data_IF_367929615552
#
_entry.id   IF_367929615552
#
_cell.length_a   1.000
_cell.length_b   1.000
_cell.length_c   1.000
_cell.angle_alpha   90.00
_cell.angle_beta   90.00
_cell.angle_gamma   90.00
#
_symmetry.space_group_name_H-M   'P 1'
#
loop_
_entity.id
_entity.type
_entity.pdbx_description
1 polymer ?
#
# COMPACT_ATOMS: atom_id res chain seq x y z
N UNK A 1 -9.85 5.21 -18.41
CA UNK A 1 -9.61 4.72 -17.55
C UNK A 1 -8.91 5.81 -16.81
N UNK A 2 -9.42 6.10 -15.17
CA UNK A 2 -8.72 7.05 -14.50
C UNK A 2 -8.87 6.42 -13.04
N UNK A 3 -7.63 6.65 -12.34
CA UNK A 3 -7.05 6.08 -11.22
C UNK A 3 -6.94 6.67 -10.03
N UNK A 4 -7.48 6.69 -9.21
CA UNK A 4 -7.27 7.76 -7.58
C UNK A 4 -5.94 7.08 -6.89
N UNK A 5 -4.72 7.65 -6.50
CA UNK A 5 -3.89 7.05 -5.66
C UNK A 5 -4.04 8.25 -4.29
N UNK A 6 -3.87 7.51 -3.33
CA UNK A 6 -3.49 8.09 -2.36
C UNK A 6 -2.58 7.13 -1.05
N UNK A 7 -1.23 8.04 -0.19
CA UNK A 7 -1.41 7.49 1.24
C UNK A 7 -1.18 8.44 1.83
N UNK A 8 -0.70 7.96 3.15
CA UNK A 8 -0.73 9.00 4.25
C UNK A 8 -2.24 9.54 4.45
N UNK A 9 -3.17 9.75 4.59
CA UNK A 9 -4.32 10.12 5.11
C UNK A 9 -4.05 10.04 6.33
N UNK A 10 -3.60 9.22 7.03
CA UNK A 10 -3.71 8.93 8.95
C UNK A 10 -4.82 9.22 9.22
N UNK A 11 -6.03 8.97 9.19
CA UNK A 11 -7.37 9.24 9.43
C UNK A 11 -7.76 9.08 10.83
N UNK A 12 -7.57 10.23 11.40
CA UNK A 12 -8.78 11.36 11.02
C UNK A 12 -7.99 12.75 10.81
N UNK A 13 -6.66 12.44 10.84
CA UNK A 13 -5.75 13.80 10.16
C UNK A 13 -5.91 14.75 9.45
N UNK A 14 -5.65 13.85 8.33
CA UNK A 14 -5.81 14.87 7.07
C UNK A 14 -7.08 13.98 6.18
N UNK A 15 -8.38 13.35 6.81
CA UNK A 15 -9.65 13.15 6.46
C UNK A 15 -10.20 14.31 5.44
N UNK A 16 -10.66 15.22 6.08
CA UNK A 16 -10.95 16.28 5.74
C UNK A 16 -10.37 16.87 4.44
N UNK A 17 -9.11 16.99 4.17
CA UNK A 17 -8.36 17.22 2.55
C UNK A 17 -8.48 16.63 2.02
N UNK A 18 -8.29 14.78 2.37
CA UNK A 18 -8.45 14.28 1.48
C UNK A 18 -9.93 14.12 0.82
N UNK A 19 -10.84 14.02 1.46
CA UNK A 19 -12.42 14.52 0.99
C UNK A 19 -12.76 15.54 0.68
N UNK A 20 -11.94 17.06 0.42
CA UNK A 20 -11.87 17.82 -0.41
C UNK A 20 -11.40 17.59 -1.56
N UNK A 21 -10.24 16.80 -1.67
CA UNK A 21 -9.85 16.25 -2.66
C UNK A 21 -10.72 15.64 -3.33
N UNK A 22 -10.86 14.46 -2.95
CA UNK A 22 -11.84 13.85 -3.48
C UNK A 22 -12.92 14.20 -4.49
N UNK A 23 -13.80 15.17 -3.75
CA UNK A 23 -15.19 16.30 -4.33
C UNK A 23 -14.57 17.09 -5.60
N UNK A 24 -13.44 17.28 -6.01
CA UNK A 24 -12.80 18.00 -7.05
C UNK A 24 -12.61 16.97 -8.23
N UNK A 25 -12.32 15.62 -7.95
CA UNK A 25 -11.85 14.77 -9.04
C UNK A 25 -12.82 14.48 -9.26
N UNK A 26 -12.78 14.37 -11.20
CA UNK A 26 -13.72 14.06 -11.88
C UNK A 26 -13.70 12.03 -11.79
N UNK A 27 -14.74 11.23 -12.04
CA UNK A 27 -15.44 9.98 -11.48
C UNK A 27 -14.18 9.31 -12.20
N UNK A 28 -13.92 8.61 -10.92
CA UNK A 28 -12.45 7.31 -10.93
C UNK A 28 -13.20 6.52 -11.45
N UNK A 29 -12.12 5.53 -12.01
CA UNK A 29 -12.52 3.64 -12.16
C UNK A 29 -11.94 3.17 -11.11
N UNK A 30 -10.81 3.03 -10.38
CA UNK A 30 -10.14 2.26 -9.54
C UNK A 30 -9.62 3.65 -8.45
N UNK A 31 -9.59 3.69 -7.38
CA UNK A 31 -8.48 3.42 -5.96
C UNK A 31 -7.86 3.13 -5.49
N UNK A 32 -6.54 3.43 -5.59
CA UNK A 32 -5.21 2.88 -4.60
C UNK A 32 -5.42 3.07 -3.98
N UNK A 33 -5.08 2.68 -2.66
CA UNK A 33 -4.70 3.08 -0.88
C UNK A 33 -3.28 3.08 -0.70
N UNK A 34 -2.10 3.43 -0.76
CA UNK A 34 -0.84 3.12 -0.73
C UNK A 34 -0.80 3.23 1.07
N UNK A 35 -1.04 2.61 2.05
CA UNK A 35 -0.61 2.50 3.44
C UNK A 35 -1.19 3.79 4.16
N UNK A 36 -1.07 3.80 5.17
CA UNK A 36 -1.01 4.95 6.59
C UNK A 36 -2.56 5.53 6.20
N UNK A 37 -3.45 5.00 5.88
CA UNK A 37 -4.32 5.39 5.91
C UNK A 37 -5.28 6.14 7.19
N UNK A 38 -4.84 5.04 8.18
CA UNK A 38 -4.98 5.49 9.62
C UNK A 38 -4.24 5.82 10.54
N UNK A 39 -4.70 6.82 11.66
CA UNK A 39 -3.36 7.05 12.71
C UNK A 39 -3.73 5.81 13.50
N UNK A 40 -2.68 5.20 13.85
CA UNK A 40 -2.33 4.55 15.09
C UNK A 40 -3.16 3.79 15.73
N UNK A 41 -3.49 2.87 14.45
CA UNK A 41 -4.43 1.32 14.76
C UNK A 41 -5.73 1.43 14.88
N UNK A 42 -6.26 2.94 14.69
CA UNK A 42 -7.54 3.29 14.27
C UNK A 42 -8.06 2.36 13.28
N UNK A 43 -8.98 1.00 13.11
CA UNK A 43 -9.48 0.26 12.39
C UNK A 43 -11.12 0.88 11.85
N UNK A 44 -11.17 1.53 12.85
CA UNK A 44 -13.21 1.87 12.47
C UNK A 44 -12.88 3.55 11.48
N UNK A 45 -11.55 3.68 11.37
CA UNK A 45 -11.05 5.06 10.35
C UNK A 45 -10.77 4.91 9.28
N UNK A 46 -10.84 3.45 9.13
CA UNK A 46 -10.55 3.29 7.81
C UNK A 46 -12.10 2.89 7.08
N UNK A 47 -12.50 2.55 7.67
CA UNK A 47 -14.21 2.92 6.74
C UNK A 47 -14.73 4.16 6.32
N UNK A 48 -14.44 5.12 7.02
CA UNK A 48 -14.36 6.72 7.05
C UNK A 48 -13.99 7.14 5.59
N UNK A 49 -12.36 7.03 5.66
CA UNK A 49 -11.48 6.65 4.28
C UNK A 49 -12.63 6.12 3.02
N UNK A 50 -13.11 4.80 3.34
CA UNK A 50 -13.59 4.05 2.35
C UNK A 50 -14.97 4.49 2.02
N UNK A 51 -15.61 5.12 2.86
CA UNK A 51 -16.89 5.56 2.78
C UNK A 51 -17.19 7.47 2.28
N UNK A 52 -15.60 8.04 2.33
CA UNK A 52 -15.66 9.09 1.37
C UNK A 52 -15.51 8.95 0.35
N UNK A 53 -14.33 7.20 0.02
CA UNK A 53 -14.38 7.29 -1.83
C UNK A 53 -15.87 6.97 -2.72
N UNK A 54 -16.15 6.07 -1.29
CA UNK A 54 -17.97 5.58 -2.20
C UNK A 54 -18.39 6.79 -2.66
N UNK A 55 -18.81 7.43 -1.23
CA UNK A 55 -19.87 8.74 -1.27
C UNK A 55 -19.20 9.45 -2.69
N UNK A 56 -17.81 10.51 -3.21
CA UNK A 56 -18.01 10.61 -4.21
C UNK A 56 -17.50 10.35 -5.78
N UNK A 57 -17.41 9.13 -5.51
CA UNK A 57 -17.36 7.94 -6.55
C UNK A 57 -17.94 6.72 -7.18
N UNK A 58 -18.46 6.14 -5.61
CA UNK A 58 -19.34 5.41 -5.85
C UNK A 58 -18.69 4.04 -5.66
N UNK A 59 -19.34 2.78 -5.80
CA UNK A 59 -18.74 1.62 -5.46
C UNK A 59 -17.51 1.19 -6.11
N UNK A 60 -16.37 2.25 -6.84
CA UNK A 60 -15.71 1.86 -7.16
C UNK A 60 -14.62 0.62 -6.59
N UNK A 61 -13.95 -0.55 -7.76
CA UNK A 61 -12.92 -1.09 -7.31
C UNK A 61 -11.61 -0.72 -6.40
N UNK A 62 -11.38 -0.58 -5.32
CA UNK A 62 -10.53 0.04 -3.66
C UNK A 62 -8.95 -1.53 -3.52
N UNK A 63 -8.02 -0.85 -4.29
CA UNK A 63 -6.81 -2.01 -4.05
C UNK A 63 -5.89 -1.57 -3.38
N UNK A 64 -5.35 -1.79 -1.95
CA UNK A 64 -4.93 -1.29 -0.42
C UNK A 64 -3.17 -2.17 -0.93
N UNK A 65 -2.61 -1.64 0.14
CA UNK A 65 -1.51 -1.59 0.56
C UNK A 65 -1.45 -1.38 2.06
N UNK A 66 -0.72 -2.31 3.31
CA UNK A 66 -1.12 -2.03 4.73
C UNK A 66 0.52 -1.16 4.82
N UNK A 67 0.37 0.19 6.01
CA UNK A 67 1.23 1.17 6.02
C UNK A 67 2.30 0.23 7.56
N UNK A 68 2.60 1.71 8.24
CA UNK A 68 3.44 0.93 9.84
C UNK A 68 1.65 1.41 10.76
N UNK A 69 1.23 2.31 10.40
CA UNK A 69 0.21 2.99 11.54
C UNK A 69 -1.41 1.67 11.42
N UNK A 70 -1.20 0.98 10.62
CA UNK A 70 -1.91 -0.20 10.35
C UNK A 70 -1.03 -1.28 11.06
N UNK A 71 -1.00 -1.72 12.45
CA UNK A 71 -0.26 -2.56 13.30
C UNK A 71 -1.26 -3.95 12.91
N UNK A 72 -0.58 -5.00 13.46
CA UNK A 72 -1.27 -6.19 13.25
C UNK A 72 -2.53 -6.70 13.49
N UNK A 73 -2.93 -6.07 14.63
CA UNK A 73 -4.32 -6.27 15.42
C UNK A 73 -5.10 -5.65 14.63
N UNK A 74 -5.09 -4.47 14.16
CA UNK A 74 -5.78 -3.51 13.61
C UNK A 74 -5.63 -3.93 11.98
N UNK A 75 -5.33 -4.37 11.54
CA UNK A 75 -5.04 -5.15 10.05
C UNK A 75 -6.44 -6.02 10.31
N UNK A 76 -6.37 -6.97 11.16
CA UNK A 76 -7.39 -7.93 11.38
C UNK A 76 -8.99 -7.36 11.33
N UNK A 77 -8.36 -6.88 11.80
CA UNK A 77 -9.91 -5.54 11.94
C UNK A 77 -10.62 -4.73 10.91
N UNK A 78 -9.46 -4.13 10.38
CA UNK A 78 -9.90 -3.59 8.69
C UNK A 78 -10.25 -5.00 8.46
N UNK A 79 -9.33 -5.93 7.61
CA UNK A 79 -9.89 -6.89 6.91
C UNK A 79 -11.51 -7.37 7.48
N UNK A 80 -11.72 -7.62 8.93
CA UNK A 80 -13.04 -7.97 8.78
C UNK A 80 -14.15 -6.85 8.66
N UNK A 81 -13.91 -5.43 8.87
CA UNK A 81 -14.59 -4.02 8.70
C UNK A 81 -14.93 -4.18 7.05
N UNK A 82 -13.72 -4.08 6.58
CA UNK A 82 -13.92 -3.77 5.07
C UNK A 82 -14.61 -5.06 3.96
N UNK A 83 -14.29 -6.29 4.75
CA UNK A 83 -14.83 -7.59 4.10
C UNK A 83 -14.39 -7.83 2.29
N UNK A 84 -15.16 -7.53 1.57
CA UNK A 84 -14.96 -7.69 0.17
C UNK A 84 -14.72 -6.17 -0.74
N UNK A 85 -15.35 -5.31 0.31
CA UNK A 85 -15.21 -3.77 -0.03
C UNK A 85 -13.65 -3.38 -0.35
N UNK A 86 -12.59 -3.61 -0.01
CA UNK A 86 -11.37 -3.24 0.09
C UNK A 86 -10.36 -4.65 -0.35
N UNK A 87 -9.46 -4.83 -1.53
CA UNK A 87 -8.76 -5.91 -1.93
C UNK A 87 -7.24 -5.46 -1.36
N UNK A 88 -7.08 -6.05 -0.03
CA UNK A 88 -5.46 -6.27 0.49
C UNK A 88 -4.14 -6.72 -0.92
N UNK A 89 -3.50 -5.74 -0.90
CA UNK A 89 -2.40 -6.71 -1.40
C UNK A 89 -0.96 -6.84 -0.93
N UNK A 90 -0.19 -7.60 -0.31
CA UNK A 90 0.85 -8.15 0.82
C UNK A 90 1.40 -9.09 -0.09
N UNK A 91 2.25 -8.58 -0.51
CA UNK A 91 3.25 -9.54 -1.47
C UNK A 91 2.47 -10.62 -3.01
N UNK A 92 1.49 -9.70 -3.23
CA UNK A 92 0.52 -10.22 -3.82
C UNK A 92 0.42 -9.44 -5.64
N UNK A 93 -0.45 -10.06 -5.99
CA UNK A 93 -0.93 -9.46 -7.12
C UNK A 93 -2.49 -9.84 -7.60
N UNK A 94 -3.32 -8.51 -7.94
CA UNK A 94 -4.33 -8.49 -8.81
C UNK A 94 -4.02 -8.31 -10.32
N UNK A 95 -5.42 -8.82 -11.39
CA UNK A 95 -5.77 -7.84 -12.38
C UNK A 95 -6.98 -7.80 -12.76
N UNK A 96 -7.51 -6.22 -13.11
CA UNK A 96 -8.50 -6.04 -13.42
C UNK A 96 -8.77 -5.36 -14.73
N UNK A 97 -9.81 -5.51 -15.23
CA UNK A 97 -10.32 -5.16 -16.99
C UNK A 97 -11.27 -3.99 -16.81
N UNK A 98 -11.08 -2.87 -17.51
CA UNK A 98 -11.92 -1.63 -17.53
C UNK A 98 -12.02 -1.41 -19.01
N UNK A 99 -13.32 -1.80 -19.48
CA UNK A 99 -13.56 -0.74 -20.60
C UNK A 99 -12.53 -1.90 -21.91
N UNK A 100 -12.40 -2.79 -22.03
CA UNK A 100 -11.17 -3.47 -22.56
C UNK A 100 -10.05 -3.20 -22.39
N UNK A 101 -9.31 -2.74 -21.50
CA UNK A 101 -7.94 -2.68 -20.77
C UNK A 101 -7.74 -3.05 -19.42
N UNK A 102 -6.57 -4.38 -19.50
CA UNK A 102 -6.19 -4.50 -18.30
C UNK A 102 -5.26 -3.75 -17.53
N UNK A 103 -5.68 -3.61 -16.68
CA UNK A 103 -4.28 -3.04 -15.20
C UNK A 103 -3.68 -4.43 -14.47
N UNK A 104 -2.85 -4.92 -14.15
CA UNK A 104 -2.00 -5.55 -13.46
C UNK A 104 -1.45 -4.67 -12.27
N UNK A 105 -1.74 -5.56 -11.14
CA UNK A 105 -1.89 -4.43 -9.83
C UNK A 105 -0.52 -5.58 -8.90
N UNK A 106 0.78 -5.26 -8.50
CA UNK A 106 1.53 -6.18 -7.69
C UNK A 106 1.40 -4.82 -6.53
N UNK A 107 1.60 -5.72 -5.01
CA UNK A 107 1.43 -5.04 -3.94
C UNK A 107 2.05 -5.43 -2.98
N UNK A 108 2.68 -4.91 -2.06
CA UNK A 108 3.50 -5.19 -0.82
C UNK A 108 3.00 -4.13 0.24
N UNK A 109 2.58 -4.43 1.54
CA UNK A 109 2.62 -3.85 2.62
C UNK A 109 3.78 -3.65 3.14
N UNK A 110 4.41 -2.94 4.47
CA UNK A 110 5.61 -2.39 4.51
C UNK A 110 6.17 -3.63 5.31
N UNK A 111 7.38 -3.67 5.55
CA UNK A 111 7.97 -4.62 6.04
C UNK A 111 7.89 -4.30 7.75
N UNK A 112 6.92 -4.58 8.31
CA UNK A 112 6.56 -4.30 9.73
C UNK A 112 8.10 -4.48 10.41
N UNK A 113 9.28 -3.86 10.71
CA UNK A 113 10.42 -4.58 11.77
C UNK A 113 9.39 -4.88 13.23
N UNK A 114 9.81 -6.05 13.40
CA UNK A 114 9.54 -6.64 14.93
C UNK A 114 9.94 -5.91 16.48
N UNK A 115 10.24 -5.06 15.82
CA UNK A 115 10.57 -3.99 17.24
C UNK A 115 9.37 -2.77 16.91
N UNK A 116 8.65 -2.63 15.82
CA UNK A 116 6.94 -2.09 16.17
C UNK A 116 5.88 -2.26 16.68
N UNK A 117 6.17 -3.41 16.73
CA UNK A 117 5.17 -4.37 17.30
C UNK A 117 5.07 -4.38 18.41
N UNK A 118 5.43 -3.57 19.64
CA UNK A 118 6.29 -4.21 21.03
C UNK A 118 7.10 -3.16 21.51
N UNK A 119 6.81 -2.26 21.79
CA UNK A 119 7.44 -0.85 22.65
C UNK A 119 8.47 -1.65 23.63
N UNK A 120 8.85 -2.89 23.84
CA UNK A 120 9.38 -3.80 25.08
C UNK A 120 10.24 -4.67 24.39
N UNK A 121 10.54 -4.72 22.84
CA UNK A 121 11.75 -5.50 22.00
C UNK A 121 12.70 -3.83 21.65
N UNK A 122 13.78 -3.54 22.45
CA UNK A 122 14.90 -2.86 21.72
C UNK A 122 16.16 -3.86 20.94
N UNK A 123 15.99 -3.28 19.76
CA UNK A 123 16.74 -4.54 19.01
C UNK A 123 17.95 -4.42 19.10
N UNK A 124 18.76 -5.26 18.46
CA UNK A 124 20.06 -5.39 18.53
C UNK A 124 21.19 -5.11 17.25
N UNK A 125 21.81 -4.30 17.62
CA UNK A 125 22.68 -3.87 16.20
C UNK A 125 23.01 -4.56 15.12
N UNK A 126 22.69 -6.29 15.48
CA UNK A 126 23.30 -7.11 14.22
C UNK A 126 21.91 -7.94 13.86
N UNK A 127 20.71 -7.49 13.31
CA UNK A 127 19.74 -7.61 12.65
C UNK A 127 19.82 -7.51 11.48
N UNK A 128 20.60 -8.02 10.32
CA UNK A 128 20.51 -8.00 9.37
C UNK A 128 19.03 -7.98 8.24
N UNK A 129 18.29 -6.82 8.25
CA UNK A 129 17.41 -6.72 7.34
C UNK A 129 17.14 -6.98 5.73
N UNK A 130 18.63 -6.86 5.45
CA UNK A 130 18.81 -7.09 3.67
C UNK A 130 17.81 -8.44 3.25
N UNK A 131 18.23 -9.68 3.42
CA UNK A 131 17.52 -10.81 3.08
C UNK A 131 15.94 -10.49 2.82
N UNK A 132 14.92 -9.99 4.34
CA UNK A 132 13.93 -9.67 3.95
C UNK A 132 13.30 -8.82 3.01
N UNK A 133 14.26 -8.10 2.53
CA UNK A 133 13.98 -6.52 1.44
C UNK A 133 14.33 -7.41 0.66
N UNK A 134 15.57 -8.29 0.31
CA UNK A 134 15.68 -8.67 -1.07
C UNK A 134 14.74 -9.68 -1.73
N UNK A 135 14.29 -10.83 -0.83
CA UNK A 135 13.03 -11.75 -0.86
C UNK A 135 12.21 -11.30 -1.60
N UNK A 136 11.55 -10.09 -0.73
CA UNK A 136 10.69 -9.31 -1.42
C UNK A 136 10.69 -9.04 -2.67
N UNK A 137 11.70 -8.15 -2.91
CA UNK A 137 12.10 -7.55 -3.85
C UNK A 137 12.20 -8.47 -5.19
N UNK A 138 12.17 -10.05 -5.10
CA UNK A 138 12.53 -10.88 -5.77
C UNK A 138 10.95 -11.18 -6.22
N UNK A 139 9.68 -11.29 -4.91
CA UNK A 139 8.72 -11.83 -5.18
C UNK A 139 7.89 -10.87 -6.00
N UNK A 140 8.02 -9.88 -5.71
CA UNK A 140 7.24 -8.36 -6.63
C UNK A 140 8.04 -8.23 -7.94
N UNK A 141 9.30 -8.19 -8.28
CA UNK A 141 9.63 -8.67 -9.72
C UNK A 141 9.02 -9.96 -10.03
N UNK A 142 8.76 -10.98 -9.83
CA UNK A 142 8.05 -12.06 -9.96
C UNK A 142 6.82 -11.87 -10.66
N UNK A 143 6.02 -10.91 -9.65
CA UNK A 143 4.65 -10.57 -10.22
C UNK A 143 4.35 -9.74 -10.74
N UNK A 144 5.24 -8.70 -11.23
CA UNK A 144 5.60 -7.45 -12.36
C UNK A 144 5.64 -8.17 -13.30
N UNK A 145 6.77 -9.27 -13.31
CA UNK A 145 7.20 -9.31 -14.67
C UNK A 145 5.84 -10.52 -15.75
N UNK A 146 5.10 -11.27 -14.50
CA UNK A 146 4.06 -11.76 -15.24
C UNK A 146 2.64 -10.55 -15.45
N UNK A 147 2.71 -10.09 -14.55
CA UNK A 147 1.54 -8.55 -15.01
C UNK A 147 2.11 -8.08 -16.80
N UNK A 148 3.33 -7.57 -16.74
CA UNK A 148 3.93 -6.88 -18.08
C UNK A 148 3.44 -7.68 -19.28
N UNK A 149 3.09 -8.74 -19.09
CA UNK A 149 2.96 -9.93 -19.99
C UNK A 149 1.86 -10.03 -20.22
N UNK A 150 0.48 -9.69 -19.33
CA UNK A 150 -0.75 -10.15 -19.81
C UNK A 150 -1.51 -8.85 -19.34
N UNK A 151 -0.80 -7.55 -18.96
CA UNK A 151 -1.10 -6.39 -18.79
C UNK A 151 -1.26 -5.33 -19.59
N UNK A 152 -2.30 -4.06 -20.04
CA UNK A 152 -1.83 -3.25 -21.26
C UNK A 152 -1.20 -2.43 -19.90
N UNK A 153 -1.41 -2.35 -18.69
CA UNK A 153 -0.91 -1.73 -18.09
C UNK A 153 -0.47 -2.25 -16.50
N UNK A 154 0.50 -1.84 -15.94
CA UNK A 154 1.02 -2.48 -14.96
C UNK A 154 1.20 -1.65 -13.73
N UNK A 155 1.12 -1.82 -12.40
CA UNK A 155 0.95 -0.57 -11.10
C UNK A 155 1.78 -1.52 -9.97
N UNK A 156 2.65 -0.67 -9.57
CA UNK A 156 3.38 -1.53 -8.33
C UNK A 156 3.20 -0.33 -7.36
N UNK A 157 2.19 -1.02 -6.35
CA UNK A 157 1.57 -0.45 -5.27
C UNK A 157 2.34 -0.96 -3.59
N UNK A 158 3.10 0.13 -3.31
CA UNK A 158 3.99 0.27 -1.85
C UNK A 158 3.85 1.06 -1.52
N UNK A 159 4.08 0.61 0.23
CA UNK A 159 4.85 2.10 0.70
C UNK A 159 6.07 1.90 1.42
N UNK A 160 7.37 2.83 0.63
CA UNK A 160 8.41 2.74 1.59
C UNK A 160 8.83 3.32 2.21
N UNK A 161 8.89 2.86 3.43
CA UNK A 161 9.11 3.60 4.56
C UNK A 161 10.91 3.62 4.46
N UNK A 162 11.45 4.84 4.50
CA UNK A 162 13.23 4.20 4.61
C UNK A 162 14.03 4.58 5.85
N UNK A 163 13.90 3.42 6.47
CA UNK A 163 14.36 3.34 7.57
C UNK A 163 15.89 3.93 7.81
N UNK A 164 15.78 5.12 8.37
CA UNK A 164 17.28 5.21 8.50
C UNK A 164 18.23 5.21 9.14
N UNK A 165 18.68 3.70 9.28
CA UNK A 165 19.80 3.30 9.80
C UNK A 165 20.82 4.70 9.56
N UNK A 166 21.31 5.54 10.81
CA UNK A 166 22.11 6.65 10.64
C UNK A 166 23.60 6.37 10.15
N UNK A 167 23.95 4.88 9.97
CA UNK A 167 25.29 4.50 9.34
C UNK A 167 25.54 4.04 8.22
N UNK A 168 24.41 3.21 7.33
CA UNK A 168 24.65 3.10 6.51
C UNK A 168 24.11 2.96 5.04
N UNK A 169 24.13 4.19 4.97
CA UNK A 169 23.73 5.08 3.47
C UNK A 169 24.89 4.96 1.94
N UNK A 170 25.15 3.57 1.47
CA UNK A 170 25.45 3.42 0.76
C UNK A 170 25.00 2.82 -0.32
N UNK A 171 24.02 2.85 -1.06
CA UNK A 171 23.93 1.58 -2.34
C UNK A 171 23.23 2.81 -3.63
N UNK A 172 24.38 3.21 -4.29
CA UNK A 172 24.22 3.95 -5.36
C UNK A 172 24.00 2.21 -6.51
N UNK A 173 22.56 2.59 -7.31
CA UNK A 173 22.65 0.90 -8.25
C UNK A 173 23.39 1.78 -9.21
N UNK A 174 24.63 1.94 -9.75
CA UNK A 174 25.25 2.28 -11.32
C UNK A 174 25.17 0.85 -12.12
N UNK A 175 24.65 0.76 -12.92
CA UNK A 175 24.51 -0.24 -13.89
C UNK A 175 26.03 0.15 -15.27
N UNK A 176 26.84 -0.04 -14.60
CA UNK A 176 27.59 -0.27 -15.61
C UNK A 176 27.65 -1.17 -16.78
N UNK A 177 27.36 -0.41 -18.50
CA UNK A 177 27.01 -1.40 -20.00
C UNK A 177 28.99 -1.92 -19.99
N UNK A 178 29.28 -3.21 -19.81
CA UNK A 178 30.54 -3.41 -20.78
C UNK A 178 29.79 -4.51 -21.30
#
# INVERSE_FOLDING_TARGET
>A
MRIGAVADVHSPKFLNEFTSSLKQCRKLDLFLLAGDIINRGSANEYHRVVAAIDRFHGAIPIIACFGNEEYNESRREIIALMEDRVTFLDESKISLSFAGSKIGIAGASVLLESSESSPERTRSPDDDIRPAFEKRALRISQHLQMLTKSSDHTVLLLLCEMVTNRKHLFGFYEKNKS
#
